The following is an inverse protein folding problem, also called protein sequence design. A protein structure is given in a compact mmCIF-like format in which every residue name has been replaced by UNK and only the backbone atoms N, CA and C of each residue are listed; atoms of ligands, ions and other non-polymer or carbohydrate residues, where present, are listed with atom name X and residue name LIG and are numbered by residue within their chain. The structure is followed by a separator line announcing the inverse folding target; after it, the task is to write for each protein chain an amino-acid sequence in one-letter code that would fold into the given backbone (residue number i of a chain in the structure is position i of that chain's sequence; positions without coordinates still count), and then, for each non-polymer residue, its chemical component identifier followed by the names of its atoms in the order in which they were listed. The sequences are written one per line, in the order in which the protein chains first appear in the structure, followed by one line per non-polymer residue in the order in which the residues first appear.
data_IF_220987602450
#
_entry.id   IF_220987602450
#
_cell.length_a   1.000
_cell.length_b   1.000
_cell.length_c   1.000
_cell.angle_alpha   90.00
_cell.angle_beta   90.00
_cell.angle_gamma   90.00
#
_symmetry.space_group_name_H-M   'P 1'
#
loop_
_entity.id
_entity.type
_entity.pdbx_description
1 polymer ?
#
# COMPACT_ATOMS: atom_id res chain seq x y z
N UNK A 1 5.23 -24.62 5.44
CA UNK A 1 4.32 -24.20 5.11
C UNK A 1 4.20 -22.77 4.79
N UNK A 2 3.72 -22.36 3.92
CA UNK A 2 3.88 -20.80 3.32
C UNK A 2 3.21 -19.65 4.87
N UNK A 3 4.03 -18.50 4.35
CA UNK A 3 3.08 -17.44 5.54
C UNK A 3 1.77 -17.08 5.47
N UNK A 4 1.16 -16.44 6.98
CA UNK A 4 -0.13 -16.19 6.53
C UNK A 4 0.35 -14.66 6.28
N UNK A 5 -0.83 -13.67 5.54
CA UNK A 5 -0.81 -12.55 5.34
C UNK A 5 -2.20 -12.14 6.11
N UNK A 6 -1.99 -11.14 6.76
CA UNK A 6 -2.88 -9.95 7.18
C UNK A 6 -2.96 -8.56 6.19
N UNK A 7 -4.47 -8.90 5.82
CA UNK A 7 -4.94 -7.95 4.83
C UNK A 7 -5.33 -6.46 5.29
N UNK A 8 -5.08 -5.39 4.94
CA UNK A 8 -5.36 -3.74 5.65
C UNK A 8 -6.95 -3.83 4.74
N UNK A 9 -7.70 -3.46 4.62
CA UNK A 9 -9.00 -2.55 3.94
C UNK A 9 -9.30 -1.35 4.73
N UNK A 10 -8.57 -0.31 4.16
CA UNK A 10 -9.13 1.07 4.49
C UNK A 10 -10.78 1.37 3.99
N UNK A 11 -11.08 1.71 4.49
CA UNK A 11 -13.02 2.03 4.37
C UNK A 11 -12.91 3.50 4.12
N UNK A 12 -13.79 3.91 3.53
CA UNK A 12 -14.83 5.26 3.71
C UNK A 12 -15.67 5.21 2.41
N UNK A 13 -16.88 5.32 2.79
CA UNK A 13 -18.03 5.39 2.34
C UNK A 13 -18.18 4.40 0.96
N UNK A 14 -18.12 3.07 1.44
CA UNK A 14 -17.67 1.71 0.37
C UNK A 14 -18.77 1.16 0.34
N UNK A 15 -19.97 1.17 1.25
CA UNK A 15 -21.22 0.25 1.74
C UNK A 15 -21.25 -0.60 0.52
N UNK A 16 -21.41 0.41 -0.69
CA UNK A 16 -22.01 -0.69 -2.04
C UNK A 16 -20.65 -1.85 -2.39
N UNK A 17 -19.45 -2.11 -2.26
CA UNK A 17 -17.97 -2.28 -2.64
C UNK A 17 -17.65 -3.32 -1.85
N UNK A 18 -17.65 -2.87 -0.71
CA UNK A 18 -16.39 -3.72 0.56
C UNK A 18 -17.30 -4.98 0.90
N UNK A 19 -18.41 -5.70 0.09
CA UNK A 19 -18.68 -7.00 0.41
C UNK A 19 -17.71 -7.90 -0.53
N UNK A 20 -17.88 -6.95 -1.77
CA UNK A 20 -16.74 -7.87 -2.81
C UNK A 20 -15.07 -7.79 -2.42
N UNK A 21 -14.96 -7.07 -2.26
CA UNK A 21 -13.29 -6.34 -1.68
C UNK A 21 -13.29 -7.80 -0.66
N UNK A 22 -14.45 -7.95 0.55
CA UNK A 22 -13.97 -8.82 1.91
C UNK A 22 -14.22 -10.28 1.67
N UNK A 23 -15.16 -10.74 0.78
CA UNK A 23 -15.42 -12.06 0.60
C UNK A 23 -14.31 -12.36 -0.42
N UNK A 24 -13.53 -11.90 -1.48
CA UNK A 24 -12.66 -11.92 -2.20
C UNK A 24 -11.12 -12.28 -1.67
N UNK A 25 -10.77 -11.45 -0.32
CA UNK A 25 -9.89 -11.47 0.57
C UNK A 25 -10.09 -13.00 1.42
N UNK A 26 -11.39 -13.19 1.82
CA UNK A 26 -11.51 -14.53 2.36
C UNK A 26 -11.78 -15.85 1.81
N UNK A 27 -11.90 -15.61 0.34
CA UNK A 27 -11.45 -16.87 -0.08
C UNK A 27 -9.73 -17.43 -0.61
N UNK A 28 -8.78 -16.20 0.50
CA UNK A 28 -7.51 -16.61 -0.11
C UNK A 28 -6.94 -17.20 0.50
N UNK A 29 -6.41 -18.30 0.23
CA UNK A 29 -5.48 -19.39 0.57
C UNK A 29 -4.40 -18.16 1.62
N UNK A 30 -3.29 -19.19 2.35
CA UNK A 30 -3.03 -18.52 3.55
C UNK A 30 -3.11 -16.45 3.81
N UNK A 31 -4.51 -16.73 3.88
CA UNK A 31 -5.11 -15.62 4.92
C UNK A 31 -4.52 -15.38 6.51
N UNK A 32 -4.20 -14.62 6.79
CA UNK A 32 -4.27 -14.11 8.05
C UNK A 32 -5.31 -13.49 8.80
N UNK A 33 -5.49 -12.35 9.66
CA UNK A 33 -6.70 -11.33 9.76
C UNK A 33 -6.84 -10.66 8.57
N UNK A 34 -7.97 -10.06 8.69
CA UNK A 34 -8.78 -8.64 7.65
C UNK A 34 -8.61 -7.67 8.57
N UNK A 35 -8.33 -6.59 8.52
CA UNK A 35 -8.24 -5.00 9.50
C UNK A 35 -9.11 -4.11 8.49
N UNK A 36 -10.57 -4.48 8.81
CA UNK A 36 -11.26 -3.36 8.34
C UNK A 36 -11.16 -1.92 8.67
N UNK A 37 -10.80 -0.86 8.16
CA UNK A 37 -10.01 0.22 9.13
C UNK A 37 -11.41 1.40 8.28
N UNK A 38 -12.59 1.61 9.36
CA UNK A 38 -13.47 2.65 9.08
C UNK A 38 -12.89 4.14 9.36
N UNK A 39 -12.72 5.11 8.45
CA UNK A 39 -12.35 6.15 8.03
C UNK A 39 -13.04 7.55 8.56
N UNK A 40 -14.16 7.14 9.47
CA UNK A 40 -14.84 8.04 9.16
C UNK A 40 -16.32 8.21 8.39
N UNK A 41 -16.84 6.46 7.94
CA UNK A 41 -17.75 6.96 6.83
C UNK A 41 -19.36 7.43 7.37
N UNK A 42 -19.85 7.94 6.63
CA UNK A 42 -21.43 8.50 6.80
C UNK A 42 -22.46 7.56 6.19
N UNK A 43 -22.05 6.59 5.29
CA UNK A 43 -22.62 5.48 5.02
C UNK A 43 -23.14 4.28 5.60
N UNK A 44 -23.61 2.85 5.37
CA UNK A 44 -23.66 2.08 5.79
C UNK A 44 -22.17 1.31 5.84
N UNK A 45 -21.27 1.72 5.47
CA UNK A 45 -19.73 0.82 6.05
C UNK A 45 -19.40 0.74 6.70
N UNK A 46 -19.57 1.63 8.16
CA UNK A 46 -19.04 0.94 9.36
C UNK A 46 -20.08 -0.14 10.47
N UNK A 47 -21.52 -0.07 9.69
CA UNK A 47 -22.33 -1.05 9.99
C UNK A 47 -22.20 -2.34 8.99
N UNK A 48 -21.71 -2.14 7.87
CA UNK A 48 -21.43 -3.43 7.32
C UNK A 48 -20.16 -4.25 7.46
N UNK A 49 -19.18 -3.37 8.31
CA UNK A 49 -18.00 -3.80 8.43
C UNK A 49 -17.94 -4.67 10.18
N UNK A 50 -19.07 -4.16 10.85
CA UNK A 50 -19.67 -4.26 11.96
C UNK A 50 -20.00 -6.02 11.75
N UNK A 51 -20.86 -6.15 10.96
CA UNK A 51 -21.39 -7.65 9.94
C UNK A 51 -20.91 -8.31 9.83
N UNK A 52 -19.66 -7.94 9.26
CA UNK A 52 -18.57 -8.81 8.72
C UNK A 52 -17.57 -9.01 10.08
N UNK A 53 -17.21 -8.59 11.10
CA UNK A 53 -16.51 -8.70 12.36
C UNK A 53 -17.34 -9.73 13.14
N UNK A 54 -18.17 -9.77 13.36
CA UNK A 54 -19.58 -10.12 13.84
C UNK A 54 -19.65 -11.86 13.21
N UNK A 55 -19.59 -11.88 11.80
CA UNK A 55 -19.97 -12.94 11.20
C UNK A 55 -18.24 -13.70 11.51
N UNK A 56 -17.52 -13.24 11.10
CA UNK A 56 -15.99 -13.59 11.46
C UNK A 56 -15.25 -13.41 12.31
N UNK A 57 -15.50 -13.27 13.84
CA UNK A 57 -14.89 -12.62 15.10
C UNK A 57 -13.36 -13.19 15.02
N UNK A 58 -12.62 -14.41 14.26
CA UNK A 58 -11.36 -14.39 14.98
C UNK A 58 -10.64 -14.26 13.42
N UNK A 59 -11.52 -13.39 12.46
CA UNK A 59 -10.81 -13.13 11.40
C UNK A 59 -10.66 -11.92 10.87
N UNK A 60 -11.83 -11.05 11.02
CA UNK A 60 -12.21 -10.21 10.89
C UNK A 60 -12.26 -8.80 12.08
N UNK A 61 -11.78 -7.54 11.79
CA UNK A 61 -11.06 -6.99 12.88
C UNK A 61 -11.77 -5.54 12.04
N UNK A 62 -12.36 -5.10 13.32
CA UNK A 62 -13.11 -3.28 12.64
C UNK A 62 -12.46 -2.03 13.36
N UNK A 63 -12.24 -1.37 12.81
CA UNK A 63 -11.79 -0.16 13.47
C UNK A 63 -12.25 1.14 13.27
N UNK A 64 -12.85 2.11 14.15
CA UNK A 64 -13.64 3.17 13.59
C UNK A 64 -12.92 4.76 13.79
N UNK A 65 -12.34 5.23 13.02
CA UNK A 65 -12.00 6.46 13.20
C UNK A 65 -12.36 7.40 13.77
N UNK A 66 -12.49 8.34 15.24
CA UNK A 66 -13.24 9.40 15.30
C UNK A 66 -13.00 10.24 14.36
N UNK A 67 -12.61 10.71 12.95
CA UNK A 67 -12.58 11.43 11.93
C UNK A 67 -11.81 11.20 10.57
N UNK A 68 -11.55 11.48 9.50
CA UNK A 68 -11.26 11.14 8.36
C UNK A 68 -9.92 11.99 8.34
N UNK A 69 -8.93 10.76 8.26
CA UNK A 69 -7.97 10.88 8.48
C UNK A 69 -7.09 10.85 6.95
N UNK A 70 -7.64 10.27 6.20
CA UNK A 70 -7.39 9.71 5.00
C UNK A 70 -6.76 8.32 4.73
N UNK A 71 -6.57 7.81 3.53
CA UNK A 71 -6.44 6.20 2.88
C UNK A 71 -5.01 6.26 3.81
N UNK A 72 -3.85 6.82 4.05
CA UNK A 72 -2.36 6.65 4.48
C UNK A 72 -2.97 6.03 5.80
N UNK A 73 -3.50 6.81 6.92
CA UNK A 73 -4.10 6.71 8.29
C UNK A 73 -4.26 5.74 8.15
N UNK A 74 -5.48 4.92 7.68
CA UNK A 74 -6.22 3.76 8.02
C UNK A 74 -5.21 2.54 7.40
N UNK A 75 -4.71 3.11 6.52
CA UNK A 75 -3.69 1.61 6.32
C UNK A 75 -2.57 1.59 7.16
N UNK A 76 -1.79 2.33 7.75
CA UNK A 76 -1.13 2.46 8.75
C UNK A 76 -1.49 1.93 10.23
N UNK A 77 -2.41 2.46 10.52
CA UNK A 77 -3.35 1.81 11.59
C UNK A 77 -3.14 0.10 11.41
N UNK A 78 -4.08 -0.29 10.15
CA UNK A 78 -4.08 -1.76 10.52
C UNK A 78 -2.61 -2.50 10.25
N UNK A 79 -1.81 -2.02 9.56
CA UNK A 79 -0.40 -2.73 9.34
C UNK A 79 0.40 -2.54 11.16
N UNK A 80 0.01 -1.70 11.54
CA UNK A 80 0.44 -1.65 13.16
C UNK A 80 -0.06 -2.61 14.60
N UNK A 81 -1.25 -2.57 13.96
CA UNK A 81 -1.78 -4.32 14.75
C UNK A 81 -2.01 -4.95 13.50
N UNK A 82 -1.44 -5.61 12.78
CA UNK A 82 -1.33 -6.47 12.45
C UNK A 82 -0.02 -7.12 13.42
N UNK A 83 -0.10 -8.76 13.25
CA UNK A 83 0.90 -9.53 14.36
C UNK A 83 1.17 -10.35 13.19
N UNK A 84 1.41 -11.00 11.93
CA UNK A 84 1.90 -11.27 10.90
C UNK A 84 3.37 -10.56 10.01
N UNK A 85 4.39 -11.79 9.71
CA UNK A 85 5.07 -10.85 9.28
C UNK A 85 5.03 -10.43 7.97
N UNK A 86 3.85 -11.13 6.99
CA UNK A 86 3.50 -9.97 5.82
C UNK A 86 1.95 -9.14 6.18
N UNK A 87 2.33 -8.27 5.31
CA UNK A 87 0.81 -7.47 5.89
C UNK A 87 0.52 -7.34 3.90
N UNK A 88 -0.54 -7.06 3.39
CA UNK A 88 -1.34 -6.56 1.99
C UNK A 88 -2.12 -5.89 2.19
N UNK A 89 -2.03 -4.60 1.26
CA UNK A 89 -3.52 -3.98 1.56
C UNK A 89 -4.77 -3.72 -0.07
N UNK A 90 -5.45 -3.84 0.62
CA UNK A 90 -6.66 -3.67 -0.62
C UNK A 90 -7.44 -2.77 -0.67
N UNK A 91 -7.82 -2.27 -1.52
CA UNK A 91 -8.93 -1.37 -1.83
C UNK A 91 -10.12 -1.66 -1.71
N UNK A 92 -11.02 -1.00 -1.13
CA UNK A 92 -12.17 -1.59 -0.52
C UNK A 92 -13.55 -1.32 -1.67
N UNK A 93 -13.15 -0.64 -3.01
CA UNK A 93 -13.51 -0.56 -4.23
C UNK A 93 -12.95 -2.06 -5.19
N UNK A 94 -11.74 -2.45 -4.50
CA UNK A 94 -10.90 -3.45 -4.96
C UNK A 94 -11.22 -5.52 -5.09
N UNK A 95 -11.07 -6.30 -5.74
CA UNK A 95 -10.69 -7.61 -5.43
C UNK A 95 -10.03 -8.51 -5.29
N UNK A 96 -9.19 -9.04 -4.93
CA UNK A 96 -8.72 -10.06 -5.57
C UNK A 96 -9.08 -11.11 -6.26
N UNK A 97 -7.94 -11.58 -7.02
CA UNK A 97 -8.53 -13.10 -7.80
C UNK A 97 -7.35 -14.24 -7.02
N UNK A 98 -8.50 -15.58 -7.56
CA UNK A 98 -7.83 -16.70 -6.51
C UNK A 98 -6.76 -16.97 -7.09
N UNK A 99 -5.86 -16.91 -5.88
CA UNK A 99 -4.48 -17.25 -5.67
C UNK A 99 -3.32 -16.05 -5.55
N UNK A 100 -4.32 -14.49 -5.44
CA UNK A 100 -3.37 -13.51 -5.10
C UNK A 100 -2.53 -13.29 -4.16
N UNK A 101 -3.00 -13.96 -2.91
CA UNK A 101 -2.20 -14.49 -1.76
C UNK A 101 -1.19 -15.54 -1.98
N UNK A 102 -1.44 -16.00 -2.12
CA UNK A 102 -0.49 -17.68 -2.85
C UNK A 102 0.18 -17.70 -3.33
N UNK A 103 0.42 -17.11 -4.39
CA UNK A 103 1.79 -16.42 -5.38
C UNK A 103 2.73 -15.66 -4.49
N UNK A 104 1.89 -14.26 -3.84
CA UNK A 104 2.52 -13.68 -2.81
C UNK A 104 3.34 -14.24 -1.86
N UNK A 105 2.40 -15.47 -1.09
CA UNK A 105 3.05 -15.90 0.01
C UNK A 105 4.81 -17.26 0.04
N UNK A 106 4.37 -17.66 -1.40
CA UNK A 106 5.25 -18.37 -2.28
C UNK A 106 6.53 -17.37 -2.38
N UNK A 107 6.40 -16.48 -3.14
CA UNK A 107 7.74 -15.68 -3.28
C UNK A 107 8.49 -14.83 -1.66
N UNK A 108 7.66 -14.96 -0.98
CA UNK A 108 8.09 -14.50 -0.10
C UNK A 108 8.77 -15.60 1.11
N UNK A 109 8.53 -17.21 0.23
CA UNK A 109 9.16 -18.59 1.00
C UNK A 109 10.07 -18.64 -0.05
N UNK A 110 10.04 -18.44 -0.81
CA UNK A 110 11.07 -19.01 -2.16
C UNK A 110 12.42 -17.63 -2.22
N UNK A 111 12.25 -16.53 -1.90
CA UNK A 111 13.00 -15.49 -1.80
C UNK A 111 12.84 -14.60 -0.74
N UNK A 112 13.62 -15.25 0.28
CA UNK A 112 13.64 -14.63 1.51
C UNK A 112 14.09 -13.19 2.05
N UNK A 113 15.05 -12.95 1.10
CA UNK A 113 15.22 -11.74 0.72
C UNK A 113 14.56 -10.40 0.10
N UNK A 114 13.24 -10.77 -0.44
CA UNK A 114 12.23 -10.20 -0.59
C UNK A 114 11.78 -9.33 0.07
N UNK A 115 11.55 -7.35 -0.11
CA UNK A 115 10.91 -6.95 1.13
C UNK A 115 9.41 -6.31 0.35
N UNK A 116 8.98 -6.34 -0.63
CA UNK A 116 7.90 -6.31 -1.22
C UNK A 116 7.55 -7.13 -2.35
N UNK A 117 6.23 -7.55 -2.85
CA UNK A 117 5.55 -8.30 -3.69
C UNK A 117 4.71 -7.36 -4.61
N UNK A 118 4.39 -6.64 -5.85
CA UNK A 118 3.75 -6.24 -6.10
C UNK A 118 2.96 -7.31 -7.23
N UNK A 119 1.37 -7.59 -7.09
CA UNK A 119 0.86 -8.55 -7.67
C UNK A 119 0.16 -7.74 -9.08
N UNK A 120 -0.09 -8.51 -9.91
CA UNK A 120 -0.65 -8.03 -11.05
C UNK A 120 -2.14 -6.73 -10.38
N UNK A 121 -1.78 -5.54 -11.18
CA UNK A 121 -3.26 -5.07 -11.42
C UNK A 121 -3.90 -5.54 -12.41
N UNK A 122 -5.51 -5.60 -12.70
CA UNK A 122 -5.82 -6.17 -13.80
C UNK A 122 -6.76 -4.79 -13.86
N UNK A 123 -7.25 -4.07 -14.80
CA UNK A 123 -8.87 -3.45 -14.82
C UNK A 123 -9.71 -3.69 -15.06
N UNK A 124 -10.71 -3.55 -14.18
CA UNK A 124 -12.13 -4.29 -14.20
C UNK A 124 -12.74 -2.70 -14.73
N UNK A 125 -13.89 -2.40 -16.00
CA UNK A 125 -14.83 -1.88 -16.43
C UNK A 125 -14.15 -0.28 -16.63
N UNK A 126 -12.54 -0.79 -16.97
CA UNK A 126 -11.80 1.22 -17.99
C UNK A 126 -12.07 1.65 -18.98
N UNK A 127 -12.62 3.00 -18.92
CA UNK A 127 -13.20 3.66 -20.03
C UNK A 127 -12.22 3.32 -20.96
N UNK A 128 -13.22 3.45 -22.72
CA UNK A 128 -12.50 2.96 -23.96
C UNK A 128 -11.40 3.67 -24.21
N UNK A 129 -11.53 5.21 -23.73
CA UNK A 129 -10.38 6.34 -24.11
C UNK A 129 -9.01 5.80 -23.26
N UNK A 130 -8.63 4.83 -22.54
CA UNK A 130 -7.60 4.44 -22.06
C UNK A 130 -7.54 3.11 -22.44
N UNK A 131 -7.97 2.10 -22.19
CA UNK A 131 -7.99 0.58 -22.68
C UNK A 131 -7.46 0.56 -24.19
N UNK A 132 -8.07 1.51 -25.00
CA UNK A 132 -7.51 1.45 -26.21
C UNK A 132 -6.53 2.47 -26.77
N UNK A 133 -5.94 3.20 -25.53
CA UNK A 133 -4.77 4.44 -26.17
C UNK A 133 -3.30 3.02 -26.53
N UNK A 134 -2.80 3.80 -27.74
CA UNK A 134 -1.79 3.37 -28.22
C UNK A 134 -0.10 2.81 -26.76
N UNK A 135 -0.80 3.83 -26.13
CA UNK A 135 0.48 4.09 -24.86
C UNK A 135 -0.55 3.01 -23.47
N UNK A 136 -1.21 2.46 -23.45
CA UNK A 136 -1.96 2.07 -22.29
C UNK A 136 -1.18 1.08 -21.74
N UNK A 137 -0.52 0.01 -22.18
CA UNK A 137 0.90 -0.91 -21.77
C UNK A 137 2.07 0.27 -20.61
N UNK A 138 1.88 1.00 -21.37
CA UNK A 138 3.56 1.86 -20.62
C UNK A 138 2.21 2.76 -19.13
N UNK A 139 1.40 3.15 -19.59
CA UNK A 139 0.42 4.16 -18.20
C UNK A 139 -0.04 2.92 -17.26
N UNK A 140 -0.40 1.34 -17.56
CA UNK A 140 -0.84 0.56 -16.80
C UNK A 140 0.40 -0.05 -15.98
N UNK A 141 2.10 0.24 -16.84
CA UNK A 141 3.30 0.16 -15.85
C UNK A 141 3.25 0.97 -15.18
N UNK A 142 3.11 2.29 -15.07
CA UNK A 142 2.93 3.14 -14.05
C UNK A 142 1.74 2.86 -13.02
N UNK A 143 0.71 2.42 -13.20
CA UNK A 143 -0.26 2.11 -12.18
C UNK A 143 0.12 1.19 -11.45
N UNK A 144 0.46 -0.26 -12.09
CA UNK A 144 0.80 -1.14 -11.57
C UNK A 144 2.61 -0.85 -10.34
N UNK A 145 3.13 0.08 -10.57
CA UNK A 145 4.16 0.28 -10.04
C UNK A 145 4.16 1.13 -8.68
N UNK A 146 2.48 2.40 -9.19
CA UNK A 146 2.48 3.52 -7.65
C UNK A 146 1.00 3.22 -7.19
N UNK A 147 0.06 2.06 -7.64
CA UNK A 147 -0.70 1.29 -6.55
C UNK A 147 -0.40 0.92 -5.59
N UNK A 148 -1.04 1.54 -3.99
CA UNK A 148 -1.11 1.18 -3.04
C UNK A 148 -1.58 -0.29 -2.73
N UNK A 149 -2.98 -0.55 -3.49
CA UNK A 149 -3.76 -1.85 -3.22
C UNK A 149 -3.43 -3.11 -3.66
N UNK A 150 -2.23 -3.22 -4.38
CA UNK A 150 -1.62 -4.47 -5.14
C UNK A 150 -0.38 -4.91 -4.43
N UNK A 151 0.24 -4.40 -3.01
CA UNK A 151 1.61 -4.45 -2.51
C UNK A 151 0.96 -5.47 -1.29
N UNK A 152 2.16 -6.61 -1.10
CA UNK A 152 2.96 -7.26 -0.24
C UNK A 152 3.63 -7.01 0.46
N UNK A 153 4.02 -6.68 1.85
CA UNK A 153 5.51 -6.33 2.39
C UNK A 153 5.61 -7.38 3.74
N UNK A 154 7.30 -7.25 3.42
CA UNK A 154 7.23 -7.58 4.91
C UNK A 154 6.99 -6.54 5.89
N UNK A 155 6.38 -6.39 7.10
CA UNK A 155 5.75 -5.68 8.32
C UNK A 155 6.65 -5.14 8.60
N UNK A 156 7.66 -5.66 9.18
CA UNK A 156 9.13 -4.63 9.50
C UNK A 156 9.11 -3.80 8.56
N UNK A 157 9.80 -4.28 7.34
CA UNK A 157 10.06 -3.45 6.03
C UNK A 157 9.52 -2.00 5.73
N UNK A 158 7.91 -2.51 5.71
CA UNK A 158 6.96 -0.98 5.61
C UNK A 158 7.31 -0.52 7.05
N UNK A 159 6.50 -0.92 8.21
CA UNK A 159 7.08 -0.15 9.39
C UNK A 159 8.57 0.60 9.74
N UNK A 160 9.73 0.19 9.03
CA UNK A 160 11.15 0.96 8.12
C UNK A 160 11.22 1.88 7.57
N UNK A 161 10.03 1.95 7.02
CA UNK A 161 9.57 2.92 6.02
C UNK A 161 8.76 4.22 6.36
N UNK A 162 8.35 4.20 7.24
CA UNK A 162 7.50 4.69 8.38
C UNK A 162 5.88 4.70 7.92
N UNK A 163 5.66 3.37 6.90
CA UNK A 163 4.46 2.85 6.46
C UNK A 163 3.80 4.26 4.72
N UNK A 164 2.84 4.30 4.89
CA UNK A 164 1.91 5.32 3.56
C UNK A 164 2.28 6.71 4.39
N UNK A 165 3.07 7.59 3.62
CA UNK A 165 3.33 8.84 3.66
C UNK A 165 1.58 9.68 4.12
N UNK A 166 1.86 10.62 5.26
CA UNK A 166 1.03 11.17 5.63
C UNK A 166 0.96 13.03 5.42
N UNK A 167 1.97 13.27 4.86
CA UNK A 167 2.42 14.52 4.36
C UNK A 167 0.98 15.29 3.67
N UNK A 168 0.60 16.63 4.20
CA UNK A 168 -0.52 17.54 4.31
C UNK A 168 -0.71 17.22 2.54
N UNK A 169 0.48 17.42 2.21
CA UNK A 169 0.28 17.21 0.23
C UNK A 169 -0.32 16.05 -0.33
N UNK A 170 -0.28 15.11 0.16
CA UNK A 170 -0.88 14.02 -0.33
C UNK A 170 -2.30 14.08 0.17
N UNK A 171 -2.97 14.90 1.39
CA UNK A 171 -3.83 15.05 1.23
C UNK A 171 -4.71 15.78 0.36
N UNK A 172 -4.00 16.75 -0.44
CA UNK A 172 -4.54 17.97 -0.94
C UNK A 172 -4.37 16.69 -2.43
N UNK A 173 -3.09 16.00 -3.03
CA UNK A 173 -3.20 15.58 -4.26
C UNK A 173 -3.05 14.28 -4.44
N UNK A 174 -3.44 13.42 -3.43
CA UNK A 174 -2.79 11.78 -3.31
C UNK A 174 -1.32 12.32 -3.74
N UNK A 175 -0.66 10.89 -4.16
CA UNK A 175 0.45 10.31 -4.45
C UNK A 175 1.33 9.96 -3.19
N UNK A 176 0.90 9.71 -2.25
CA UNK A 176 1.57 8.45 -0.91
C UNK A 176 2.40 7.06 -1.59
N UNK A 177 1.35 6.73 -2.03
CA UNK A 177 1.37 5.30 -2.82
C UNK A 177 2.69 5.50 -3.62
N UNK A 178 3.23 6.57 -4.53
CA UNK A 178 3.69 6.69 -5.18
C UNK A 178 4.83 7.13 -4.61
N UNK A 179 5.13 7.82 -3.53
CA UNK A 179 6.41 8.32 -2.82
C UNK A 179 7.10 7.08 -2.24
N UNK A 180 6.45 6.26 -1.61
CA UNK A 180 6.20 4.91 -0.81
C UNK A 180 7.04 4.20 -2.42
N UNK A 181 5.91 4.11 -2.91
CA UNK A 181 6.72 3.01 -4.49
C UNK A 181 8.26 3.24 -4.90
N UNK A 182 8.15 4.59 -4.93
CA UNK A 182 9.46 5.05 -5.67
C UNK A 182 10.65 4.57 -4.83
N UNK A 183 10.03 5.06 -3.42
CA UNK A 183 11.54 5.25 -2.57
C UNK A 183 11.97 3.09 -2.17
N UNK A 184 10.75 2.73 -2.36
CA UNK A 184 11.07 1.00 -2.43
C UNK A 184 11.99 1.07 -3.63
N UNK A 185 11.72 0.78 -4.65
CA UNK A 185 12.59 0.61 -5.58
C UNK A 185 13.95 1.04 -5.35
N UNK A 186 14.28 2.23 -5.33
CA UNK A 186 15.62 2.19 -4.82
C UNK A 186 16.36 1.94 -3.57
N UNK A 187 15.96 1.42 -2.42
CA UNK A 187 16.43 0.66 -1.74
C UNK A 187 16.09 -0.46 -1.00
N UNK A 188 15.26 -1.37 -1.47
CA UNK A 188 15.06 -2.29 -1.43
C UNK A 188 14.66 -3.78 -2.80
N UNK A 189 14.93 -4.98 -2.79
CA UNK A 189 14.38 -6.18 -3.75
C UNK A 189 12.70 -5.75 -3.41
N UNK A 190 12.50 -5.25 -4.92
CA UNK A 190 10.72 -5.00 -5.16
C UNK A 190 10.28 -6.32 -6.12
N UNK A 191 9.64 -7.68 -5.97
CA UNK A 191 9.04 -8.73 -6.78
C UNK A 191 8.19 -8.35 -7.29
N UNK A 192 8.06 -8.58 -8.55
CA UNK A 192 6.26 -8.26 -9.30
C UNK A 192 5.95 -9.48 -9.79
N UNK A 193 4.87 -9.78 -9.93
CA UNK A 193 4.12 -11.17 -10.31
C UNK A 193 2.72 -10.40 -11.15
N UNK A 194 3.22 -9.51 -12.16
CA UNK A 194 2.88 -8.96 -13.15
C UNK A 194 1.66 -10.17 -14.02
N UNK A 195 2.04 -10.93 -14.47
CA UNK A 195 1.67 -11.72 -14.89
C UNK A 195 0.79 -13.48 -14.44
N UNK A 196 0.49 -12.86 -13.19
CA UNK A 196 -0.10 -13.62 -11.99
C UNK A 196 -1.27 -13.49 -11.80
N UNK A 197 -1.83 -14.37 -10.70
CA UNK A 197 -2.79 -14.03 -10.22
C UNK A 197 -3.04 -12.52 -9.19
N UNK A 198 -3.73 -11.35 -9.18
CA UNK A 198 -3.38 -10.54 -8.58
C UNK A 198 -5.01 -9.71 -8.28
N UNK A 199 -4.53 -8.40 -8.71
CA UNK A 199 -6.22 -7.30 -7.91
C UNK A 199 -6.72 -6.82 -9.25
N UNK A 200 -8.09 -7.14 -9.17
CA UNK A 200 -8.97 -6.80 -9.57
C UNK A 200 -9.08 -5.72 -9.72
N UNK A 201 -8.90 -4.30 -10.60
CA UNK A 201 -8.67 -2.85 -9.50
C UNK A 201 -9.67 -1.92 -10.40
N UNK A 202 -11.14 -1.98 -9.82
CA UNK A 202 -12.49 -2.03 -10.51
C UNK A 202 -12.41 -0.26 -10.95
N UNK A 203 -12.43 -0.09 -12.13
CA UNK A 203 -12.69 1.43 -12.49
C UNK A 203 -13.76 2.27 -12.59
N UNK A 204 -13.66 3.26 -11.92
CA UNK A 204 -14.72 4.32 -12.20
C UNK A 204 -14.93 5.44 -12.70
N UNK A 205 -15.34 5.98 -12.93
CA UNK A 205 -15.21 7.37 -13.45
C UNK A 205 -15.02 8.66 -11.89
N UNK A 206 -14.34 9.41 -12.12
CA UNK A 206 -13.52 10.00 -11.13
C UNK A 206 -12.58 9.92 -10.44
N UNK A 207 -12.23 8.26 -10.89
CA UNK A 207 -11.34 7.50 -10.06
C UNK A 207 -10.19 8.59 -9.75
N UNK A 208 -9.17 8.60 -8.50
CA UNK A 208 -7.66 9.21 -9.05
C UNK A 208 -6.73 8.76 -10.12
N UNK A 209 -7.05 7.60 -10.14
CA UNK A 209 -5.92 7.24 -11.21
C UNK A 209 -6.32 7.42 -12.27
N UNK A 210 -7.09 8.37 -12.87
CA UNK A 210 -7.37 8.90 -14.04
C UNK A 210 -6.26 10.43 -13.73
N UNK A 211 -6.50 10.74 -13.18
CA UNK A 211 -4.93 12.03 -13.13
C UNK A 211 -4.01 11.57 -13.61
N UNK A 212 -3.22 10.32 -13.42
CA UNK A 212 -2.00 9.48 -13.84
C UNK A 212 -2.11 9.14 -15.05
N UNK A 213 -2.88 8.24 -15.48
CA UNK A 213 -3.69 8.55 -16.67
C UNK A 213 -3.54 9.33 -18.06
N UNK A 214 -4.84 10.19 -17.63
CA UNK A 214 -4.48 11.56 -18.12
C UNK A 214 -3.48 12.13 -18.15
N UNK A 215 -2.22 12.12 -17.47
CA UNK A 215 -0.82 12.79 -17.67
C UNK A 215 -0.23 11.92 -18.41
N UNK A 216 -0.41 10.64 -18.36
CA UNK A 216 0.70 10.18 -19.12
C UNK A 216 0.34 9.38 -20.82
N UNK A 217 -0.94 9.19 -20.87
CA UNK A 217 -1.66 9.33 -22.00
C UNK A 217 -2.02 10.41 -23.10
N UNK A 218 -2.46 11.40 -22.20
CA UNK A 218 -2.94 12.31 -22.75
C UNK A 218 -2.06 14.07 -22.53
N UNK A 219 -1.07 14.20 -22.31
CA UNK A 219 -0.11 15.21 -21.85
C UNK A 219 -0.71 15.90 -20.59
N UNK A 220 -2.04 15.65 -20.35
CA UNK A 220 -2.95 16.64 -19.44
C UNK A 220 -2.16 17.11 -18.03
N UNK A 221 -1.88 18.65 -17.55
CA UNK A 221 -1.37 18.71 -16.62
C UNK A 221 -1.88 19.35 -15.47
N UNK A 222 -1.95 18.23 -14.67
CA UNK A 222 -2.60 18.88 -13.61
C UNK A 222 -2.00 20.34 -13.00
N UNK A 223 -2.52 21.55 -13.39
CA UNK A 223 -2.29 22.75 -12.61
C UNK A 223 -2.09 23.37 -11.37
N UNK A 224 -2.25 22.10 -10.63
CA UNK A 224 -2.48 22.18 -8.92
C UNK A 224 -0.64 21.51 -8.79
N UNK A 225 -0.49 20.86 -9.78
CA UNK A 225 0.93 19.75 -8.81
C UNK A 225 2.27 21.38 -9.82
N UNK A 226 2.70 21.81 -8.86
CA UNK A 226 3.71 22.86 -8.78
C UNK A 226 5.27 22.31 -8.68
N UNK A 227 5.70 22.74 -9.46
CA UNK A 227 7.70 22.20 -9.20
C UNK A 227 8.06 22.35 -7.61
N UNK A 228 7.38 23.25 -7.04
CA UNK A 228 7.47 23.08 -5.38
C UNK A 228 7.46 21.85 -4.93
N UNK A 229 5.62 21.84 -5.65
CA UNK A 229 4.51 20.43 -4.69
C UNK A 229 5.77 19.57 -5.39
N UNK A 230 5.95 19.34 -6.40
CA UNK A 230 6.90 18.09 -6.81
C UNK A 230 8.55 17.75 -6.02
N UNK A 231 8.85 19.17 -5.54
CA UNK A 231 10.10 18.83 -4.88
C UNK A 231 10.01 18.49 -3.33
N UNK A 232 8.61 19.13 -3.22
CA UNK A 232 8.03 18.91 -1.23
C UNK A 232 8.05 16.71 -1.43
N UNK A 233 6.64 16.34 -2.74
CA UNK A 233 7.19 14.98 -2.56
C UNK A 233 8.11 13.90 -2.80
N UNK A 234 9.25 14.56 -3.38
CA UNK A 234 10.42 13.78 -3.72
C UNK A 234 11.40 14.05 -2.13
N UNK A 235 11.04 14.86 -1.49
CA UNK A 235 11.55 15.36 -0.49
C UNK A 235 11.31 14.04 0.30
N UNK A 236 9.97 13.86 0.80
CA UNK A 236 9.40 12.53 1.47
C UNK A 236 9.52 11.27 1.04
N UNK A 237 9.92 10.68 -0.31
CA UNK A 237 10.71 9.91 -0.93
C UNK A 237 12.05 9.67 -0.64
N UNK A 238 12.51 10.98 -0.89
CA UNK A 238 14.23 10.66 -0.12
C UNK A 238 14.28 10.62 1.37
N UNK A 239 13.36 11.09 1.96
CA UNK A 239 13.44 10.84 3.26
C UNK A 239 12.90 9.50 4.09
N UNK A 240 12.30 8.70 3.33
CA UNK A 240 12.08 7.16 3.75
C UNK A 240 13.66 6.84 2.97
N UNK A 241 13.99 6.87 2.07
CA UNK A 241 15.69 6.22 2.08
C UNK A 241 16.33 6.49 2.87
N UNK A 242 16.20 7.99 3.17
CA UNK A 242 17.67 8.15 4.35
C UNK A 242 17.05 7.02 5.73
N UNK A 243 15.91 6.95 6.03
CA UNK A 243 15.40 6.33 7.16
C UNK A 243 16.04 4.83 7.51
N UNK A 244 15.59 4.27 6.17
CA UNK A 244 16.32 2.63 5.82
C UNK A 244 17.42 2.73 5.72
N UNK A 245 18.37 3.31 4.83
CA UNK A 245 19.87 3.41 4.80
C UNK A 245 20.18 3.58 6.18
N UNK A 246 19.68 4.09 7.11
CA UNK A 246 20.01 4.73 8.51
C UNK A 246 20.52 3.32 9.60
N UNK A 247 19.00 2.72 9.35
CA UNK A 247 18.69 1.47 9.51
C UNK A 247 20.02 0.09 9.51
N UNK A 248 19.74 0.52 7.99
CA UNK A 248 21.00 -0.54 7.43
C UNK A 248 22.06 -0.58 7.87
N UNK A 249 22.73 0.88 8.10
CA UNK A 249 24.04 1.16 8.83
C UNK A 249 24.24 0.93 10.30
N UNK A 250 23.12 0.83 10.67
CA UNK A 250 23.19 0.30 12.22
C UNK A 250 23.08 -1.31 12.15
N UNK A 251 22.28 -1.85 11.70
CA UNK A 251 22.35 -3.51 11.30
C UNK A 251 23.81 -4.28 11.02
N UNK A 252 24.13 -3.75 9.94
CA UNK A 252 25.43 -4.00 9.65
C UNK A 252 26.67 -3.49 10.29
N UNK A 253 26.78 -2.88 11.21
CA UNK A 253 27.87 -2.45 11.84
C UNK A 253 28.88 -3.68 12.24
N UNK A 254 30.04 -3.25 12.15
CA UNK A 254 31.13 -4.31 12.22
C UNK A 254 31.70 -4.29 13.64
N UNK A 255 31.18 -3.46 14.17
CA UNK A 255 31.66 -3.11 16.05
C UNK A 255 30.60 -3.09 16.52
N UNK A 256 31.00 -4.50 17.34
CA UNK A 256 29.71 -5.67 18.05
C UNK A 256 30.19 -5.19 19.51
N UNK A 257 29.28 -5.48 20.45
CA UNK A 257 29.23 -5.59 21.70
C UNK A 257 29.44 -4.12 22.54
N UNK A 258 29.49 -4.27 23.58
CA UNK A 258 29.45 -3.20 25.01
C UNK A 258 30.55 -2.20 24.82
N UNK A 259 30.49 -0.69 24.30
CA UNK A 259 31.61 0.08 24.08
C UNK A 259 31.27 1.76 24.95
N UNK A 260 32.27 1.59 25.73
CA UNK A 260 32.41 3.05 26.54
C UNK A 260 32.35 3.90 24.95
N UNK A 261 31.09 5.34 25.45
CA UNK A 261 31.44 6.51 24.56
C UNK A 261 32.50 7.23 25.62
N UNK A 262 33.53 7.59 24.46
CA UNK A 262 34.38 8.60 24.68
C UNK A 262 33.94 10.15 24.39
N UNK A 263 33.65 10.91 25.35
CA UNK A 263 33.39 12.65 24.61
C UNK A 263 34.60 13.42 25.15
N UNK A 264 34.88 13.56 24.29
CA UNK A 264 35.96 15.37 24.70
C UNK A 264 34.98 16.60 24.40
N UNK A 265 34.83 17.12 24.97
CA UNK A 265 34.11 18.56 24.84
C UNK A 265 35.39 19.53 24.59
N UNK A 266 35.39 20.18 23.68
CA UNK A 266 36.16 21.36 23.84
C UNK A 266 35.55 22.79 24.47
N UNK A 267 36.96 22.71 25.15
CA UNK A 267 36.70 24.14 25.61
C UNK A 267 36.51 25.03 25.42
N UNK A 268 35.16 26.18 25.17
CA UNK A 268 35.42 27.15 24.46
C UNK A 268 35.43 28.50 25.52
#
# INVERSE_FOLDING_TARGET
MFPHIDVIIPCYNVEKTLTRAVESVLSQPYLGKIWLVDDASTDGTLALANHFAAQYPERIFVESMSKNGGVAKARNWGALQSTNELIAFLDADDAYEQGALEVAAATFHFQPDTSLVRLALKPIGLETRYAEHPNFDFAWQHMRMTCGGNVVFRRAFFLACGGFPQHALFRELGGEDGALGIATTKIAKVATLFDEAGVLHYCRDGMHAERLLDAVLFQKIDEQISEEKMAQANAVTDEICRQVNALKCGLNSVKIGIQPLILTRSEA
#
